data_IF_173351785911
#
_entry.id   IF_173351785911
#
_cell.length_a   1.000
_cell.length_b   1.000
_cell.length_c   1.000
_cell.angle_alpha   90.00
_cell.angle_beta   90.00
_cell.angle_gamma   90.00
#
_symmetry.space_group_name_H-M   'P 1'
#
loop_
_entity.id
_entity.type
_entity.pdbx_description
1 polymer ?
#
# COMPACT_ATOMS: atom_id res chain seq x y z
N UNK A 1 -18.53 -15.24 -7.33
CA UNK A 1 -17.78 -14.76 -8.49
C UNK A 1 -16.23 -15.67 -8.21
N UNK A 2 -15.70 -16.08 -9.16
CA UNK A 2 -14.55 -17.02 -9.52
C UNK A 2 -13.29 -16.27 -7.92
N UNK A 3 -12.95 -17.60 -7.95
CA UNK A 3 -12.07 -17.21 -6.29
C UNK A 3 -10.73 -17.25 -7.51
N UNK A 4 -10.05 -16.39 -6.93
CA UNK A 4 -8.85 -16.23 -7.69
C UNK A 4 -7.91 -17.57 -7.15
N UNK A 5 -7.49 -17.63 -7.98
CA UNK A 5 -6.20 -19.38 -7.59
C UNK A 5 -5.21 -18.64 -7.22
N UNK A 6 -4.93 -18.02 -6.61
CA UNK A 6 -3.77 -17.39 -5.54
C UNK A 6 -4.46 -17.16 -4.05
N UNK A 7 -5.56 -17.42 -4.10
CA UNK A 7 -6.03 -17.66 -2.36
C UNK A 7 -5.77 -18.98 -2.04
N UNK A 8 -5.75 -19.92 -2.11
CA UNK A 8 -5.73 -20.87 -1.26
C UNK A 8 -3.97 -20.45 -0.84
N UNK A 9 -3.50 -20.14 -1.67
CA UNK A 9 -1.71 -19.89 -1.38
C UNK A 9 -1.48 -18.69 -0.15
N UNK A 10 -2.36 -17.69 -0.69
CA UNK A 10 -2.59 -16.84 0.88
C UNK A 10 -3.22 -17.08 1.64
N UNK A 11 -4.30 -18.03 2.04
CA UNK A 11 -5.11 -19.09 3.14
C UNK A 11 -3.46 -19.54 3.90
N UNK A 12 -3.37 -20.47 2.74
CA UNK A 12 -2.12 -21.07 3.69
C UNK A 12 -0.77 -20.49 4.20
N UNK A 13 -0.43 -19.19 3.34
CA UNK A 13 0.74 -18.00 3.84
C UNK A 13 0.10 -17.61 5.32
N UNK A 14 -1.45 -17.44 5.62
CA UNK A 14 -1.95 -16.60 6.46
C UNK A 14 -1.87 -17.44 7.92
N UNK A 15 -1.76 -19.15 7.60
CA UNK A 15 -2.05 -19.97 8.66
C UNK A 15 -4.11 -19.74 8.76
N UNK A 16 -4.89 -19.68 7.73
CA UNK A 16 -6.14 -19.50 7.90
C UNK A 16 -6.62 -20.72 6.97
N UNK A 17 -8.04 -21.68 7.46
CA UNK A 17 -8.45 -22.77 6.58
C UNK A 17 -8.69 -21.55 5.50
N UNK A 18 -9.28 -22.74 4.20
CA UNK A 18 -9.45 -22.40 2.86
C UNK A 18 -11.14 -21.98 2.99
N UNK A 19 -12.00 -22.59 3.43
CA UNK A 19 -13.15 -21.93 3.99
C UNK A 19 -13.27 -20.73 4.66
N UNK A 20 -12.36 -20.34 5.56
CA UNK A 20 -12.18 -19.05 6.41
C UNK A 20 -11.71 -18.02 5.24
N UNK A 21 -10.98 -18.65 3.99
CA UNK A 21 -10.39 -17.23 3.38
C UNK A 21 -11.32 -16.90 2.39
N UNK A 22 -12.14 -18.51 2.01
CA UNK A 22 -13.01 -17.80 1.32
C UNK A 22 -14.43 -16.95 1.48
N UNK A 23 -14.48 -16.69 2.58
CA UNK A 23 -15.96 -15.83 3.64
C UNK A 23 -15.08 -14.28 3.32
N UNK A 24 -13.81 -14.71 3.78
CA UNK A 24 -13.15 -13.12 4.04
C UNK A 24 -12.99 -12.53 2.76
N UNK A 25 -12.56 -13.54 1.65
CA UNK A 25 -13.03 -12.84 0.22
C UNK A 25 -14.34 -12.54 -0.46
N UNK A 26 -15.15 -13.45 0.02
CA UNK A 26 -16.85 -13.04 -0.35
C UNK A 26 -16.76 -11.45 0.35
N UNK A 27 -16.35 -10.72 1.72
CA UNK A 27 -16.15 -9.86 2.56
C UNK A 27 -15.89 -8.79 1.60
N UNK A 28 -14.31 -8.91 1.52
CA UNK A 28 -13.35 -8.16 0.67
C UNK A 28 -14.38 -7.91 -1.12
N UNK A 29 -14.90 -8.48 -1.81
CA UNK A 29 -15.54 -8.08 -2.58
C UNK A 29 -16.88 -7.49 -2.71
N UNK A 30 -17.45 -7.58 -1.49
CA UNK A 30 -18.21 -6.52 -1.26
C UNK A 30 -18.25 -5.20 -0.66
N UNK A 31 -16.83 -4.97 0.49
CA UNK A 31 -16.39 -3.66 0.54
C UNK A 31 -15.49 -3.17 -0.57
N UNK A 32 -14.80 -3.92 -1.61
CA UNK A 32 -14.30 -3.34 -2.51
C UNK A 32 -15.73 -2.91 -3.68
N UNK A 33 -16.55 -3.53 -3.65
CA UNK A 33 -17.82 -2.99 -4.57
C UNK A 33 -18.65 -1.70 -3.48
N UNK A 34 -18.96 -1.47 -2.44
CA UNK A 34 -19.35 -0.80 -2.11
C UNK A 34 -18.22 0.97 -1.97
N UNK A 35 -16.94 0.29 -2.30
CA UNK A 35 -15.84 1.82 -2.41
C UNK A 35 -15.36 2.10 -3.88
N UNK A 36 -15.62 0.97 -4.63
CA UNK A 36 -15.19 1.66 -6.07
C UNK A 36 -16.84 1.54 -6.84
N UNK A 37 -17.73 1.10 -6.31
CA UNK A 37 -18.88 1.67 -7.34
C UNK A 37 -19.67 0.85 -8.69
N UNK A 38 -18.23 1.01 -9.74
CA UNK A 38 -17.89 0.05 -10.23
C UNK A 38 -17.14 -1.26 -10.76
N UNK A 39 -18.09 -2.53 -10.89
CA UNK A 39 -17.29 -3.68 -10.84
C UNK A 39 -16.43 -3.78 -12.24
N UNK A 40 -15.23 -4.25 -12.24
CA UNK A 40 -14.82 -4.74 -13.11
C UNK A 40 -13.35 -3.82 -13.73
N UNK A 41 -13.22 -3.09 -13.20
CA UNK A 41 -12.12 -2.31 -13.18
C UNK A 41 -10.53 -2.24 -12.51
N UNK A 42 -9.64 -2.05 -12.91
CA UNK A 42 -8.35 -2.56 -12.23
C UNK A 42 -8.10 -1.99 -10.75
N UNK A 43 -8.92 -0.56 -10.86
CA UNK A 43 -9.00 -0.56 -9.67
C UNK A 43 -10.28 -1.35 -8.29
N UNK A 44 -10.97 -1.53 -9.38
CA UNK A 44 -12.11 -2.38 -8.03
C UNK A 44 -11.56 -3.53 -7.64
N UNK A 45 -10.44 -4.51 -8.65
CA UNK A 45 -9.88 -5.88 -8.47
C UNK A 45 -8.23 -5.60 -7.52
N UNK A 46 -8.11 -3.72 -7.89
CA UNK A 46 -6.51 -3.68 -6.68
C UNK A 46 -7.28 -3.56 -5.40
N UNK A 47 -8.05 -2.99 -5.04
CA UNK A 47 -9.28 -2.64 -4.13
C UNK A 47 -9.91 -4.12 -3.35
N UNK A 48 -10.32 -4.66 -3.84
CA UNK A 48 -10.83 -5.97 -3.34
C UNK A 48 -9.36 -7.01 -2.69
N UNK A 49 -8.48 -6.88 -3.55
CA UNK A 49 -6.91 -7.81 -3.19
C UNK A 49 -6.61 -6.92 -1.91
N UNK A 50 -6.48 -5.17 -1.62
CA UNK A 50 -5.98 -5.10 -0.96
C UNK A 50 -6.84 -4.97 0.86
N UNK A 51 -7.78 -5.20 0.68
CA UNK A 51 -9.33 -5.42 1.65
C UNK A 51 -8.74 -6.75 2.07
N UNK A 52 -8.57 -7.46 1.17
CA UNK A 52 -8.27 -9.21 1.41
C UNK A 52 -7.35 -9.33 2.31
N UNK A 53 -5.89 -8.77 2.05
CA UNK A 53 -4.76 -8.41 3.12
C UNK A 53 -5.03 -8.25 4.09
N UNK A 54 -6.03 -7.37 4.20
CA UNK A 54 -5.56 -6.22 5.92
C UNK A 54 -6.57 -7.34 6.13
N UNK A 55 -7.98 -7.73 5.85
CA UNK A 55 -8.34 -9.07 6.80
C UNK A 55 -7.98 -10.08 6.94
N UNK A 56 -7.14 -10.21 6.17
CA UNK A 56 -6.19 -11.72 6.38
C UNK A 56 -4.67 -11.57 7.72
N UNK A 57 -4.28 -10.19 7.75
CA UNK A 57 -3.65 -9.53 8.65
C UNK A 57 -4.16 -9.37 10.12
N UNK A 58 -4.87 -9.03 9.97
CA UNK A 58 -6.19 -9.12 11.79
C UNK A 58 -6.52 -10.49 11.97
N UNK A 59 -6.41 -11.26 11.06
CA UNK A 59 -7.14 -12.75 11.23
C UNK A 59 -5.44 -13.29 12.05
N UNK A 60 -4.34 -13.41 11.30
CA UNK A 60 -3.37 -13.78 11.48
C UNK A 60 -2.93 -13.06 12.99
N UNK A 61 -3.14 -11.78 12.88
CA UNK A 61 -2.92 -11.20 14.24
C UNK A 61 -3.58 -12.00 15.44
N UNK A 62 -5.01 -11.91 15.24
CA UNK A 62 -5.47 -12.75 16.37
C UNK A 62 -5.61 -14.37 16.28
N UNK A 63 -4.86 -15.06 15.36
CA UNK A 63 -4.19 -16.41 15.56
C UNK A 63 -3.10 -16.63 16.30
N UNK A 64 -2.13 -16.10 16.17
CA UNK A 64 -0.46 -15.81 16.70
C UNK A 64 0.19 -14.76 17.23
N UNK A 65 -0.72 -13.78 18.07
CA UNK A 65 -0.79 -12.90 19.14
C UNK A 65 0.94 -12.65 19.64
N UNK A 66 1.45 -14.11 20.31
CA UNK A 66 3.02 -14.03 21.16
C UNK A 66 3.72 -13.99 20.51
N UNK A 67 4.31 -14.64 19.05
CA UNK A 67 5.10 -14.92 18.60
C UNK A 67 5.31 -14.26 16.87
N UNK A 68 4.36 -13.39 16.85
CA UNK A 68 4.24 -12.62 15.28
C UNK A 68 4.16 -11.18 15.81
N UNK A 69 4.28 -10.44 17.13
CA UNK A 69 4.41 -9.35 17.37
C UNK A 69 5.76 -8.75 16.63
N UNK A 70 7.08 -9.37 16.95
CA UNK A 70 8.02 -8.48 16.38
C UNK A 70 7.96 -8.31 14.84
N UNK A 71 7.81 -9.43 14.10
CA UNK A 71 7.52 -9.44 12.72
C UNK A 71 6.33 -8.45 12.04
N UNK A 72 5.43 -8.13 12.70
CA UNK A 72 4.39 -7.26 12.76
C UNK A 72 4.63 -6.29 12.70
N UNK A 73 5.68 -5.47 13.70
CA UNK A 73 5.96 -4.47 13.85
C UNK A 73 7.03 -4.39 12.57
N UNK A 74 7.94 -5.12 12.49
CA UNK A 74 8.60 -4.91 11.18
C UNK A 74 8.20 -4.97 10.01
N UNK A 75 6.84 -5.27 9.41
CA UNK A 75 6.16 -5.20 8.11
C UNK A 75 5.29 -3.83 8.41
N UNK A 76 4.54 -3.60 9.66
CA UNK A 76 3.69 -2.23 9.85
C UNK A 76 4.93 -1.22 9.80
N UNK A 77 6.20 -1.33 10.15
CA UNK A 77 7.32 -0.50 10.00
C UNK A 77 7.78 -0.09 9.17
N UNK A 78 7.83 -1.63 8.38
CA UNK A 78 8.28 -1.15 6.18
C UNK A 78 6.97 -0.02 5.57
N UNK A 79 5.98 0.16 6.13
CA UNK A 79 5.25 1.44 5.37
C UNK A 79 5.10 2.52 5.84
N UNK A 80 5.45 2.26 7.14
CA UNK A 80 5.89 3.96 8.04
C UNK A 80 7.03 4.70 7.44
N UNK A 81 7.82 3.67 7.51
CA UNK A 81 9.51 3.93 7.16
C UNK A 81 9.32 4.49 5.83
N UNK A 82 8.68 3.87 4.34
CA UNK A 82 8.63 4.37 3.59
C UNK A 82 7.98 5.69 2.96
N UNK A 83 6.99 6.11 4.21
CA UNK A 83 6.51 7.02 3.59
C UNK A 83 7.26 8.26 4.67
N UNK A 84 7.92 7.56 5.63
CA UNK A 84 8.98 9.19 6.45
C UNK A 84 10.25 8.73 5.22
N UNK A 85 10.97 7.57 4.91
CA UNK A 85 11.88 7.66 3.71
C UNK A 85 11.41 8.54 2.64
N UNK A 86 10.12 9.00 1.94
CA UNK A 86 9.73 9.78 1.02
C UNK A 86 9.33 11.16 1.76
N UNK A 87 9.29 11.75 2.71
CA UNK A 87 9.08 12.70 3.22
C UNK A 87 10.75 13.03 3.55
N UNK A 88 11.17 12.35 3.80
CA UNK A 88 13.32 12.93 4.47
C UNK A 88 14.10 13.13 2.92
N UNK A 89 13.56 12.13 1.63
CA UNK A 89 14.14 11.94 0.66
C UNK A 89 13.68 13.15 -0.39
N UNK A 90 12.46 13.56 0.02
CA UNK A 90 12.35 14.80 -0.74
C UNK A 90 13.28 16.13 -0.17
N UNK A 91 13.80 16.50 -1.06
CA UNK A 91 14.81 17.61 -1.15
C UNK A 91 13.80 18.79 -0.33
N UNK A 92 14.44 19.32 0.55
CA UNK A 92 13.84 20.87 0.58
C UNK A 92 14.24 21.68 -0.37
N UNK A 93 13.29 21.91 -1.08
CA UNK A 93 14.05 22.52 -2.06
C UNK A 93 15.32 23.02 -2.67
N UNK A 94 15.17 22.41 -3.94
CA UNK A 94 16.71 22.77 -4.40
C UNK A 94 16.22 24.31 -5.16
N UNK A 95 16.94 25.15 -4.14
CA UNK A 95 17.04 26.67 -3.97
C UNK A 95 16.88 27.04 -5.92
N UNK A 96 16.30 28.34 -5.63
CA UNK A 96 16.16 29.08 -7.38
C UNK A 96 17.43 29.78 -7.06
N UNK A 97 18.84 29.04 -6.95
CA UNK A 97 19.88 30.59 -6.69
C UNK A 97 20.78 30.44 -8.33
N UNK A 98 20.10 30.24 -9.32
CA UNK A 98 20.38 30.30 -10.61
C UNK A 98 19.63 31.47 -11.31
N UNK A 99 18.53 31.99 -10.73
CA UNK A 99 17.84 33.12 -11.67
C UNK A 99 18.42 34.43 -11.23
N UNK A 100 19.78 34.52 -10.29
CA UNK A 100 20.34 35.53 -9.69
C UNK A 100 21.62 36.24 -10.76
N UNK A 101 21.84 35.21 -11.66
CA UNK A 101 23.02 35.15 -12.42
C UNK A 101 22.74 36.06 -13.97
N UNK A 102 21.61 35.78 -14.93
CA UNK A 102 20.86 36.38 -15.68
C UNK A 102 20.72 37.85 -15.98
N UNK A 103 21.09 38.84 -14.63
CA UNK A 103 21.18 40.42 -15.20
C UNK A 103 22.31 40.86 -14.63
N UNK A 104 23.56 39.87 -15.77
CA UNK A 104 25.15 41.23 -15.54
C UNK A 104 24.70 42.15 -16.89
N UNK A 105 25.09 43.24 -16.29
CA UNK A 105 24.93 44.38 -17.84
C UNK A 105 25.96 44.56 -18.70
N UNK A 106 25.77 43.87 -20.03
CA UNK A 106 26.60 44.31 -20.77
C UNK A 106 26.48 45.65 -21.36
N UNK A 107 27.50 46.40 -20.47
CA UNK A 107 27.78 47.98 -21.06
C UNK A 107 29.13 47.18 -22.34
N UNK A 108 28.57 48.13 -23.10
CA UNK A 108 29.91 48.22 -24.41
C UNK A 108 29.44 48.76 -25.54
N UNK A 109 29.66 50.33 -25.81
CA UNK A 109 29.68 51.07 -27.12
C UNK A 109 29.00 50.76 -28.20
N UNK A 110 28.59 52.48 -28.43
CA UNK A 110 29.26 52.94 -29.77
C UNK A 110 28.16 55.11 -29.12
#
# INVERSE_FOLDING_TARGET
>A
MKLPMVLPWLAHRAGVSDSRAEELWQIAIRQAELMTGERGNSCYWGAALQILLDLLEQECLTTYPLFAWPWLLMRGSVRHWSWLARRWLAPPALMPLLHAYRMAPSGGRR
#
